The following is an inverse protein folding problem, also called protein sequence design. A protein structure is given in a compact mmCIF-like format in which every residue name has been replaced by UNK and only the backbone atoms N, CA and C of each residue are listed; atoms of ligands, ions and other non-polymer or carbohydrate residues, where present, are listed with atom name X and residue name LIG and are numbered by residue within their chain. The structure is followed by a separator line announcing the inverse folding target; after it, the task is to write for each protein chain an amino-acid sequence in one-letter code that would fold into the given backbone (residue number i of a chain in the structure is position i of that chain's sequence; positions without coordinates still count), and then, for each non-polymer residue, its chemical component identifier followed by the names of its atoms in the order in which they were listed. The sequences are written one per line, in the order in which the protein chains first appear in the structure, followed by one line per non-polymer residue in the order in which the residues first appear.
data_IF_782546566409
#
_entry.id   IF_782546566409
#
_cell.length_a   1.000
_cell.length_b   1.000
_cell.length_c   1.000
_cell.angle_alpha   90.00
_cell.angle_beta   90.00
_cell.angle_gamma   90.00
#
_symmetry.space_group_name_H-M   'P 1'
#
loop_
_entity.id
_entity.type
_entity.pdbx_description
1 polymer ?
#
# COMPACT_ATOMS: atom_id res chain seq x y z
N UNK A 1 -1.91 5.84 -71.59
CA UNK A 1 -1.88 7.47 -71.19
C UNK A 1 -3.04 7.76 -71.18
N UNK A 2 -3.23 8.63 -70.13
CA UNK A 2 -2.74 8.78 -69.26
C UNK A 2 -3.24 8.44 -68.05
N UNK A 3 -1.83 8.63 -66.84
CA UNK A 3 -2.18 8.14 -65.63
C UNK A 3 -2.83 9.43 -64.60
N UNK A 4 -3.39 8.89 -63.29
CA UNK A 4 -3.40 9.65 -61.86
C UNK A 4 -3.72 8.61 -61.02
N UNK A 5 -3.49 7.98 -60.30
CA UNK A 5 -3.53 8.67 -59.30
C UNK A 5 -4.24 8.55 -57.57
N UNK A 6 -3.87 6.93 -57.34
CA UNK A 6 -4.15 7.36 -55.37
C UNK A 6 -3.92 5.89 -54.76
N UNK A 7 -3.05 6.13 -53.86
CA UNK A 7 -2.22 5.06 -53.43
C UNK A 7 -2.95 5.00 -52.01
N UNK A 8 -3.99 3.99 -51.52
CA UNK A 8 -3.48 4.18 -50.22
C UNK A 8 -2.90 3.23 -49.92
N UNK A 9 -2.05 4.19 -48.70
CA UNK A 9 -0.83 3.48 -47.98
C UNK A 9 -1.62 3.23 -46.51
N UNK A 10 -2.17 2.16 -46.17
CA UNK A 10 -2.35 1.64 -45.18
C UNK A 10 -1.61 1.82 -44.09
N UNK A 11 -1.42 2.98 -43.18
CA UNK A 11 -0.44 3.68 -42.13
C UNK A 11 -0.69 2.59 -41.26
N UNK A 12 -0.09 1.40 -40.80
CA UNK A 12 -0.15 0.25 -39.47
C UNK A 12 0.06 1.51 -38.37
N UNK A 13 -0.64 2.28 -37.86
CA UNK A 13 -0.08 2.66 -36.78
C UNK A 13 0.35 1.46 -35.57
N UNK A 14 1.81 1.74 -35.60
CA UNK A 14 2.54 0.92 -34.76
C UNK A 14 1.92 1.01 -33.46
N UNK A 15 1.15 0.36 -32.95
CA UNK A 15 1.00 0.67 -31.55
C UNK A 15 1.64 0.94 -30.81
N UNK A 16 2.82 2.15 -30.45
CA UNK A 16 3.52 2.37 -29.30
C UNK A 16 2.81 1.57 -28.14
N UNK A 17 3.41 0.26 -27.82
CA UNK A 17 3.43 -0.36 -26.22
C UNK A 17 4.37 0.61 -25.68
N UNK A 18 3.76 1.56 -24.81
CA UNK A 18 4.67 2.02 -23.45
C UNK A 18 5.10 1.01 -23.05
N UNK A 19 6.85 0.96 -23.17
CA UNK A 19 7.39 0.06 -22.59
C UNK A 19 7.25 0.20 -21.07
N UNK A 20 6.64 -0.75 -20.52
CA UNK A 20 6.20 -0.80 -19.30
C UNK A 20 7.17 -0.64 -18.51
N UNK A 21 8.12 0.77 -18.32
CA UNK A 21 9.05 0.76 -17.36
C UNK A 21 8.15 1.18 -16.30
N UNK A 22 8.26 0.40 -15.28
CA UNK A 22 7.50 0.38 -14.01
C UNK A 22 7.88 1.72 -12.98
N UNK A 23 7.23 2.66 -13.06
CA UNK A 23 8.00 3.71 -12.66
C UNK A 23 8.17 4.16 -10.97
N UNK A 24 7.26 2.70 -10.47
CA UNK A 24 8.03 3.21 -8.71
C UNK A 24 9.46 2.49 -8.96
N UNK A 25 10.41 3.55 -8.19
CA UNK A 25 11.24 3.08 -7.76
C UNK A 25 11.77 2.34 -6.99
N UNK A 26 12.84 1.60 -7.10
CA UNK A 26 13.27 0.17 -6.16
C UNK A 26 13.31 0.53 -4.86
N UNK A 27 12.69 -0.17 -4.03
CA UNK A 27 12.41 0.35 -2.27
C UNK A 27 13.78 0.45 -1.81
N UNK A 28 14.02 1.07 -1.09
CA UNK A 28 15.37 1.58 -0.37
C UNK A 28 16.44 1.78 -1.31
N UNK A 29 15.94 2.24 -2.65
CA UNK A 29 17.30 3.06 -3.52
C UNK A 29 18.13 3.73 -2.17
N UNK A 30 17.88 5.11 -1.73
CA UNK A 30 17.96 5.83 -1.14
C UNK A 30 19.02 5.61 0.36
N UNK A 31 18.41 4.77 0.80
CA UNK A 31 19.40 3.78 1.91
C UNK A 31 20.64 3.26 1.49
N UNK A 32 20.33 2.55 0.58
CA UNK A 32 21.84 2.03 -0.76
C UNK A 32 22.94 2.86 -0.94
N UNK A 33 21.96 3.94 -1.52
CA UNK A 33 22.90 4.88 -2.08
C UNK A 33 23.68 6.06 -0.81
N UNK A 34 23.09 5.90 0.23
CA UNK A 34 23.47 6.74 1.52
C UNK A 34 22.73 8.30 1.46
N UNK A 35 22.22 8.54 0.68
CA UNK A 35 21.20 9.50 0.56
C UNK A 35 20.55 9.91 1.81
N UNK A 36 19.96 8.22 2.61
CA UNK A 36 19.56 8.50 3.71
C UNK A 36 20.21 7.31 4.91
N UNK A 37 19.81 7.76 6.39
CA UNK A 37 20.30 6.73 6.97
C UNK A 37 19.51 5.80 7.39
N UNK A 38 18.19 6.38 7.18
CA UNK A 38 16.87 5.89 7.51
C UNK A 38 15.71 5.93 7.04
N UNK A 39 15.02 5.06 6.91
CA UNK A 39 13.62 4.81 5.99
C UNK A 39 12.56 4.45 7.04
N UNK A 40 11.14 4.70 6.84
CA UNK A 40 10.09 4.12 7.55
C UNK A 40 9.98 2.99 6.43
N UNK A 41 9.21 2.26 6.79
CA UNK A 41 8.98 0.90 5.93
C UNK A 41 7.57 0.33 6.10
N UNK A 42 7.11 -0.48 5.31
CA UNK A 42 5.67 -1.67 5.68
C UNK A 42 6.46 -3.19 6.08
N UNK A 43 6.47 -3.45 6.61
CA UNK A 43 7.37 -4.80 7.63
C UNK A 43 6.14 -6.10 6.36
N UNK A 44 6.56 -7.49 6.24
CA UNK A 44 8.03 -7.53 6.27
C UNK A 44 9.14 -6.99 5.41
N UNK A 45 10.45 -7.01 5.80
CA UNK A 45 11.78 -6.81 5.17
C UNK A 45 12.59 -7.75 5.19
N UNK A 46 12.70 -8.20 4.16
CA UNK A 46 14.27 -9.73 3.65
C UNK A 46 15.30 -9.73 2.97
N UNK A 47 15.20 -8.33 3.25
CA UNK A 47 16.72 -7.48 2.74
C UNK A 47 17.66 -8.04 3.65
N UNK A 48 18.84 -8.70 3.61
CA UNK A 48 19.85 -9.23 4.14
C UNK A 48 21.07 -7.76 4.77
N UNK A 49 20.54 -7.05 3.61
CA UNK A 49 21.80 -5.81 3.63
C UNK A 49 20.93 -4.63 4.62
N UNK A 50 19.72 -5.27 5.39
CA UNK A 50 19.06 -3.96 5.71
C UNK A 50 18.21 -4.31 6.97
N UNK A 51 18.35 -3.92 8.33
CA UNK A 51 18.05 -3.63 9.43
C UNK A 51 16.57 -2.96 9.50
N UNK A 52 15.88 -4.33 10.07
CA UNK A 52 14.28 -3.94 10.49
C UNK A 52 14.22 -3.43 12.01
N UNK A 53 13.84 -2.23 12.13
CA UNK A 53 13.36 -1.29 13.12
C UNK A 53 12.69 -1.65 13.96
N UNK A 54 12.28 -1.44 15.05
CA UNK A 54 10.66 -1.15 15.83
C UNK A 54 9.52 0.06 15.24
N UNK A 55 9.00 -0.81 15.31
CA UNK A 55 7.76 -0.28 15.16
C UNK A 55 7.24 0.76 15.53
N UNK A 56 7.01 1.82 14.71
CA UNK A 56 6.42 3.21 15.14
C UNK A 56 5.40 3.35 15.22
N UNK A 57 4.22 3.06 14.36
CA UNK A 57 2.88 2.69 14.30
C UNK A 57 1.95 1.74 13.61
N UNK A 58 1.34 1.42 14.22
CA UNK A 58 0.30 0.27 14.00
C UNK A 58 -0.88 0.96 13.75
N UNK A 59 -1.38 0.53 12.28
CA UNK A 59 -2.86 1.01 12.31
C UNK A 59 -3.74 -0.19 11.85
N UNK A 60 -5.02 -0.22 12.44
CA UNK A 60 -5.98 -1.53 12.06
C UNK A 60 -5.69 -1.30 10.13
N UNK A 61 -5.91 -2.78 9.88
CA UNK A 61 -5.85 -2.74 8.52
C UNK A 61 -7.61 -2.90 8.42
N UNK A 62 -7.97 -2.40 7.14
CA UNK A 62 -9.36 -2.31 6.33
C UNK A 62 -9.37 -2.00 5.23
N UNK A 63 -10.63 -2.98 4.70
CA UNK A 63 -10.80 -3.20 3.64
C UNK A 63 -11.75 -2.21 2.91
N UNK A 64 -10.98 -1.39 1.85
CA UNK A 64 -11.64 -0.09 0.93
C UNK A 64 -12.21 -1.34 -0.20
N UNK A 65 -13.96 -0.75 -0.31
CA UNK A 65 -14.95 -1.19 -1.50
C UNK A 65 -15.47 0.16 -1.61
N UNK A 66 -16.32 -0.61 -3.05
CA UNK A 66 -17.25 0.69 -4.13
C UNK A 66 -18.53 0.13 -2.47
N UNK A 67 -18.93 1.19 -2.06
CA UNK A 67 -20.51 0.99 -1.28
C UNK A 67 -21.72 0.25 -1.99
N UNK A 68 -21.49 -0.36 -3.31
CA UNK A 68 -22.26 -0.99 -4.06
C UNK A 68 -21.62 -3.03 -3.28
N UNK A 69 -20.41 -2.70 -3.19
CA UNK A 69 -20.44 -3.88 -2.90
C UNK A 69 -21.16 -4.71 -1.59
N UNK A 70 -21.04 -6.21 -2.04
CA UNK A 70 -21.69 -6.86 -1.00
C UNK A 70 -21.61 -6.44 0.54
N UNK A 71 -20.41 -6.41 0.56
CA UNK A 71 -19.03 -6.28 1.81
C UNK A 71 -19.91 -4.85 2.71
N UNK A 72 -20.26 -4.41 1.87
CA UNK A 72 -20.08 -2.51 2.76
C UNK A 72 -21.56 -2.26 3.72
N UNK A 73 -22.33 -3.32 3.52
CA UNK A 73 -23.46 -3.74 4.90
C UNK A 73 -22.95 -4.12 5.79
N UNK A 74 -21.81 -4.68 5.87
CA UNK A 74 -21.27 -5.59 7.16
C UNK A 74 -20.72 -4.83 8.04
N UNK A 75 -20.33 -4.80 9.32
CA UNK A 75 -19.72 -3.83 10.11
C UNK A 75 -18.22 -3.90 9.99
N UNK A 76 -17.59 -5.37 9.76
CA UNK A 76 -16.57 -5.80 9.58
C UNK A 76 -16.49 -7.01 8.62
N UNK A 77 -15.35 -7.32 8.40
CA UNK A 77 -15.17 -8.47 7.49
C UNK A 77 -13.79 -9.58 7.76
N UNK A 78 -13.64 -10.34 7.33
CA UNK A 78 -12.68 -11.51 7.76
C UNK A 78 -11.91 -11.53 6.63
N UNK A 79 -10.78 -11.88 6.69
CA UNK A 79 -9.53 -12.53 6.03
C UNK A 79 -10.14 -13.53 5.09
N UNK A 80 -11.07 -14.21 5.56
CA UNK A 80 -11.39 -15.37 5.57
C UNK A 80 -12.42 -15.01 3.83
N UNK A 81 -12.99 -13.65 4.24
CA UNK A 81 -14.01 -12.91 2.96
C UNK A 81 -13.39 -12.59 1.59
N UNK A 82 -11.77 -12.44 1.36
CA UNK A 82 -11.51 -12.18 0.29
C UNK A 82 -11.15 -13.47 -0.58
N UNK A 83 -11.76 -14.55 -0.38
CA UNK A 83 -11.53 -15.49 -1.29
C UNK A 83 -13.45 -15.34 -1.67
N UNK A 84 -14.36 -14.65 -1.58
CA UNK A 84 -15.69 -14.19 -2.21
C UNK A 84 -15.00 -12.56 -3.12
N UNK A 85 -14.38 -12.15 -3.09
CA UNK A 85 -13.92 -10.89 -3.64
C UNK A 85 -12.66 -10.71 -4.51
N UNK A 86 -12.63 -9.85 -5.48
CA UNK A 86 -11.70 -9.69 -6.30
C UNK A 86 -10.82 -8.54 -5.77
N UNK A 87 -9.10 -8.94 -5.14
CA UNK A 87 -8.30 -8.28 -4.74
C UNK A 87 -7.62 -7.79 -5.71
N UNK A 88 -7.53 -5.88 -5.46
CA UNK A 88 -6.71 -5.39 -6.33
C UNK A 88 -5.18 -5.07 -5.74
N UNK A 89 -4.10 -5.41 -6.35
CA UNK A 89 -3.12 -5.49 -5.81
C UNK A 89 -2.14 -4.33 -6.26
N UNK A 90 -0.97 -4.15 -5.36
CA UNK A 90 0.36 -3.34 -6.49
C UNK A 90 0.89 -4.00 -7.49
N UNK A 91 1.04 -3.25 -8.68
CA UNK A 91 2.20 -3.57 -10.01
C UNK A 91 3.35 -2.85 -9.22
N UNK A 92 4.52 -3.23 -9.68
CA UNK A 92 5.57 -2.75 -10.08
C UNK A 92 6.64 -3.64 -8.95
N UNK A 93 7.56 -2.39 -8.58
CA UNK A 93 9.33 -2.81 -8.59
C UNK A 93 8.49 -3.03 -6.84
N UNK A 94 7.99 -4.13 -6.23
CA UNK A 94 7.49 -4.38 -4.92
C UNK A 94 7.97 -6.02 -5.05
N UNK A 95 8.79 -6.21 -3.51
CA UNK A 95 9.51 -6.95 -3.33
C UNK A 95 8.01 -8.13 -3.13
N UNK A 96 8.46 -9.72 -3.81
CA UNK A 96 7.51 -10.71 -3.46
C UNK A 96 7.00 -10.55 -1.96
N UNK A 97 7.80 -10.79 -0.99
CA UNK A 97 7.65 -11.19 0.14
C UNK A 97 6.64 -10.48 0.64
N UNK A 98 6.66 -8.67 0.73
CA UNK A 98 6.31 -7.97 0.55
C UNK A 98 4.71 -7.66 0.19
N UNK A 99 4.53 -8.45 -1.30
CA UNK A 99 3.02 -8.76 -1.98
C UNK A 99 2.67 -9.82 -1.16
N UNK A 100 2.84 -10.82 -0.59
CA UNK A 100 2.51 -11.96 -0.32
C UNK A 100 1.93 -11.63 0.81
N UNK A 101 2.86 -11.27 1.71
CA UNK A 101 2.19 -10.28 3.02
C UNK A 101 0.77 -9.13 3.30
N UNK A 102 0.58 -8.13 2.20
CA UNK A 102 -0.04 -7.73 2.13
C UNK A 102 -1.65 -7.96 0.77
N UNK A 103 -0.65 -8.85 0.30
CA UNK A 103 -1.99 -9.00 -0.58
C UNK A 103 -1.88 -10.63 -0.77
N UNK A 104 -1.92 -11.41 0.21
CA UNK A 104 -2.35 -13.07 0.18
C UNK A 104 -3.23 -13.37 -0.99
N UNK A 105 -2.19 -14.93 -1.78
CA UNK A 105 -3.14 -15.43 -2.69
C UNK A 105 -4.23 -16.41 -2.00
N UNK A 106 -3.66 -16.67 -0.71
CA UNK A 106 -4.84 -17.73 -0.04
C UNK A 106 -4.85 -16.83 1.36
N UNK A 107 -6.46 -17.31 1.57
CA UNK A 107 -6.66 -16.72 2.85
C UNK A 107 -6.21 -18.33 3.93
N UNK A 108 -6.26 -17.69 5.00
CA UNK A 108 -5.59 -18.85 6.36
C UNK A 108 -5.83 -19.86 6.41
N UNK A 109 -7.56 -20.32 5.84
CA UNK A 109 -7.93 -21.61 5.45
C UNK A 109 -7.49 -22.01 4.22
N UNK A 110 -6.29 -21.51 3.55
CA UNK A 110 -5.85 -22.29 2.10
C UNK A 110 -6.90 -21.82 0.68
N UNK A 111 -7.87 -21.15 1.08
CA UNK A 111 -8.63 -20.98 -0.18
C UNK A 111 -8.11 -19.79 -0.84
N UNK A 112 -8.15 -19.56 -2.27
CA UNK A 112 -7.70 -19.25 -3.02
C UNK A 112 -8.35 -18.04 -3.04
N UNK A 113 -7.67 -16.87 -2.97
CA UNK A 113 -8.04 -15.23 -2.97
C UNK A 113 -8.08 -14.93 -4.88
N UNK A 114 -9.26 -14.25 -5.75
CA UNK A 114 -9.23 -13.94 -6.84
C UNK A 114 -8.68 -12.75 -6.72
N UNK A 115 -7.30 -12.34 -7.88
CA UNK A 115 -6.50 -11.19 -7.90
C UNK A 115 -6.75 -10.69 -8.85
N UNK A 116 -6.99 -9.20 -9.36
CA UNK A 116 -7.84 -8.36 -10.43
C UNK A 116 -6.54 -7.74 -11.17
N UNK A 117 -7.05 -6.60 -11.12
CA UNK A 117 -5.83 -5.56 -11.66
C UNK A 117 -4.78 -5.26 -11.04
N UNK A 118 -3.74 -6.02 -11.10
CA UNK A 118 -2.13 -4.87 -10.58
C UNK A 118 -2.35 -3.00 -10.70
N UNK A 119 -2.38 -2.38 -9.78
CA UNK A 119 -2.60 -1.12 -10.13
C UNK A 119 -1.10 -0.44 -9.76
N UNK A 120 -0.28 0.69 -10.61
CA UNK A 120 0.71 0.83 -10.33
C UNK A 120 0.59 2.70 -9.62
N UNK A 121 -0.45 2.99 -9.83
CA UNK A 121 -0.85 4.38 -8.66
C UNK A 121 -1.47 4.20 -7.89
N UNK A 122 -1.73 5.11 -6.84
CA UNK A 122 -2.24 4.95 -6.06
C UNK A 122 -3.81 4.87 -5.73
N UNK A 123 -4.05 6.13 -6.85
CA UNK A 123 -5.19 7.04 -7.38
C UNK A 123 -6.18 5.99 -8.56
N UNK A 124 -5.28 5.16 -9.60
CA UNK A 124 -5.76 4.57 -9.90
C UNK A 124 -6.59 3.20 -9.41
N UNK A 125 -6.27 2.67 -7.94
CA UNK A 125 -6.72 2.09 -7.20
C UNK A 125 -8.17 2.74 -6.59
N UNK A 126 -8.01 3.82 -6.05
CA UNK A 126 -9.36 4.21 -5.71
C UNK A 126 -10.97 4.46 -6.60
N UNK A 127 -10.05 4.85 -7.99
CA UNK A 127 -10.79 4.84 -9.11
C UNK A 127 -11.51 3.15 -9.69
N UNK A 128 -10.70 2.36 -9.24
CA UNK A 128 -10.59 0.72 -9.57
C UNK A 128 -12.24 0.84 -8.72
N UNK A 129 -11.53 0.67 -7.12
CA UNK A 129 -12.72 0.33 -6.26
C UNK A 129 -14.19 1.01 -6.43
N UNK A 130 -13.96 2.18 -7.07
CA UNK A 130 -15.78 3.48 -7.27
C UNK A 130 -16.17 2.33 -8.35
N UNK A 131 -15.34 1.88 -9.62
CA UNK A 131 -15.77 0.97 -10.61
C UNK A 131 -16.21 -0.14 -10.46
N UNK A 132 -16.12 -0.98 -9.02
CA UNK A 132 -16.62 -1.87 -8.46
C UNK A 132 -15.66 -3.00 -9.32
N UNK A 133 -14.34 -2.83 -9.35
CA UNK A 133 -13.66 -3.64 -10.15
C UNK A 133 -12.88 -4.90 -9.14
N UNK A 134 -12.91 -4.31 -7.66
CA UNK A 134 -12.78 -5.34 -6.64
C UNK A 134 -12.27 -4.32 -5.52
N UNK A 135 -11.64 -4.82 -4.17
CA UNK A 135 -11.62 -4.53 -3.18
C UNK A 135 -10.18 -4.31 -2.66
N UNK A 136 -9.17 -3.29 -1.89
CA UNK A 136 -8.42 -3.20 -1.61
C UNK A 136 -7.83 -3.46 0.13
N UNK A 137 -7.05 -4.05 0.64
CA UNK A 137 -6.40 -4.02 1.95
C UNK A 137 -5.49 -2.46 1.74
N UNK A 138 -5.77 -1.70 3.26
CA UNK A 138 -5.30 -0.53 3.23
C UNK A 138 -5.58 -0.22 5.19
N UNK A 139 -4.15 0.75 5.35
CA UNK A 139 -4.33 1.03 6.93
C UNK A 139 -5.66 1.96 7.38
N UNK A 140 -5.82 2.34 7.86
CA UNK A 140 -7.06 2.88 8.70
C UNK A 140 -7.00 4.45 8.16
N UNK A 141 -5.74 4.83 8.24
CA UNK A 141 -5.67 6.14 8.23
C UNK A 141 -6.12 6.70 6.46
N UNK A 142 -5.99 5.54 5.54
CA UNK A 142 -6.68 6.04 4.01
C UNK A 142 -8.03 5.96 3.96
N UNK A 143 -8.44 6.21 5.34
CA UNK A 143 -9.99 6.42 5.46
C UNK A 143 -10.13 7.79 5.95
N UNK A 144 -9.32 8.69 6.31
CA UNK A 144 -9.35 10.09 6.53
C UNK A 144 -8.70 10.69 5.15
N UNK A 145 -7.53 10.13 4.19
CA UNK A 145 -6.83 10.63 3.27
C UNK A 145 -7.82 10.50 1.64
N UNK A 146 -8.59 9.72 1.78
CA UNK A 146 -9.28 8.84 0.66
C UNK A 146 -10.91 8.99 1.02
N UNK A 147 -11.18 8.75 1.79
CA UNK A 147 -12.62 9.21 2.13
C UNK A 147 -13.22 10.17 1.25
N UNK A 148 -14.16 9.60 0.04
CA UNK A 148 -15.20 10.55 -0.79
C UNK A 148 -16.22 9.50 -1.03
N UNK A 149 -17.73 10.29 -1.49
CA UNK A 149 -18.64 9.94 -2.01
C UNK A 149 -18.32 8.16 -2.99
N UNK A 150 -19.39 7.65 -2.10
CA UNK A 150 -18.87 5.99 -2.64
C UNK A 150 -17.80 5.12 -2.56
N UNK A 151 -17.06 5.31 -1.71
CA UNK A 151 -16.01 4.19 -1.00
C UNK A 151 -16.60 4.29 0.26
N UNK A 152 -16.28 2.97 1.10
CA UNK A 152 -16.81 2.03 2.25
C UNK A 152 -15.31 1.66 3.07
N UNK A 153 -15.05 1.62 3.58
CA UNK A 153 -14.14 1.02 4.51
C UNK A 153 -14.57 0.12 5.68
N UNK A 154 -14.04 -1.04 5.56
CA UNK A 154 -14.63 -2.03 7.00
C UNK A 154 -13.16 -2.70 7.81
N UNK A 155 -13.16 -2.69 8.89
CA UNK A 155 -12.08 -3.31 9.50
C UNK A 155 -12.36 -5.18 9.42
N UNK A 156 -10.60 -5.45 9.45
CA UNK A 156 -10.61 -6.58 9.55
C UNK A 156 -10.87 -7.00 11.08
N UNK A 157 -11.36 -8.57 11.33
CA UNK A 157 -11.72 -8.73 12.31
C UNK A 157 -10.51 -9.47 12.85
N UNK A 158 -9.87 -10.36 11.87
CA UNK A 158 -9.20 -11.42 12.45
C UNK A 158 -7.54 -10.46 11.31
N UNK A 159 -7.59 -9.60 11.08
CA UNK A 159 -6.13 -9.29 10.51
C UNK A 159 -5.12 -8.89 11.16
N UNK A 160 -3.57 -8.82 10.85
CA UNK A 160 -2.84 -8.00 11.87
C UNK A 160 -3.40 -6.71 11.14
N UNK A 161 -2.77 -5.75 12.19
CA UNK A 161 -2.61 -4.11 11.82
C UNK A 161 -1.49 -4.01 10.50
N UNK A 162 -1.87 -3.05 9.76
CA UNK A 162 -0.26 -2.33 9.00
C UNK A 162 0.63 -1.61 9.64
N UNK A 163 1.56 -2.36 9.83
CA UNK A 163 2.95 -1.19 10.64
C UNK A 163 3.79 -0.60 9.82
N UNK A 164 4.34 0.13 10.72
CA UNK A 164 4.96 1.24 10.53
C UNK A 164 6.49 1.09 10.95
N UNK A 165 7.24 0.72 10.40
CA UNK A 165 8.75 0.97 11.10
C UNK A 165 10.00 1.15 10.68
N UNK A 166 11.01 1.64 11.15
CA UNK A 166 12.40 1.99 10.79
C UNK A 166 12.81 1.02 10.45
N UNK A 167 13.59 1.23 9.03
CA UNK A 167 14.89 0.45 8.43
C UNK A 167 15.97 1.24 8.04
N UNK A 168 17.09 0.87 8.18
CA UNK A 168 18.07 1.17 8.12
C UNK A 168 19.17 0.55 6.93
N UNK A 169 20.38 0.73 6.60
CA UNK A 169 21.52 -0.06 6.10
C UNK A 169 22.46 -1.37 7.80
N UNK A 170 22.22 -2.29 7.13
CA UNK A 170 23.50 -3.31 8.59
C UNK A 170 24.56 -2.82 8.67
N UNK A 171 24.87 -2.58 9.80
CA UNK A 171 26.12 -2.26 10.16
C UNK A 171 26.28 -0.62 9.93
N UNK A 172 25.33 0.35 10.04
CA UNK A 172 25.45 1.39 9.87
C UNK A 172 24.09 2.16 11.14
N UNK A 173 24.91 1.60 12.62
CA UNK A 173 23.74 2.11 13.27
C UNK A 173 24.68 3.11 14.01
N UNK A 174 24.69 4.27 13.35
CA UNK A 174 25.51 5.66 14.24
C UNK A 174 24.89 5.88 16.08
N UNK A 175 25.54 6.51 16.41
CA UNK A 175 25.46 7.22 17.32
C UNK A 175 23.73 8.12 16.98
N UNK A 176 23.80 8.71 16.57
CA UNK A 176 22.67 9.72 16.00
C UNK A 176 21.67 8.78 15.69
N UNK A 177 21.95 8.07 15.02
CA UNK A 177 20.48 7.08 14.37
C UNK A 177 20.19 6.50 15.34
N UNK A 178 21.15 5.67 16.16
CA UNK A 178 20.33 5.05 17.17
C UNK A 178 19.91 6.20 18.71
N UNK A 179 20.18 7.12 18.69
CA UNK A 179 19.30 8.54 19.44
C UNK A 179 18.69 8.96 19.12
N UNK A 180 17.80 9.02 17.77
CA UNK A 180 16.77 9.38 16.86
C UNK A 180 15.87 8.61 17.23
N UNK A 181 16.13 7.19 16.84
CA UNK A 181 15.20 6.14 16.96
C UNK A 181 14.77 6.20 18.46
N UNK A 182 15.82 6.26 19.27
CA UNK A 182 15.76 6.44 21.25
C UNK A 182 14.63 7.35 21.10
N UNK A 183 14.62 8.71 20.72
CA UNK A 183 13.66 9.54 21.27
C UNK A 183 12.32 9.44 20.47
N UNK A 184 12.60 8.50 18.98
CA UNK A 184 11.27 8.63 18.55
C UNK A 184 10.47 7.46 19.28
N UNK A 185 10.76 6.76 19.49
CA UNK A 185 10.06 5.48 20.71
C UNK A 185 10.16 6.02 22.05
N UNK A 186 10.55 7.17 22.17
CA UNK A 186 10.16 7.72 23.86
C UNK A 186 8.80 8.33 23.24
N UNK A 187 8.55 9.04 21.98
CA UNK A 187 7.54 9.38 21.99
C UNK A 187 6.22 8.98 21.37
N UNK A 188 6.41 7.32 20.89
CA UNK A 188 5.56 6.71 20.95
C UNK A 188 4.92 5.70 22.32
N UNK A 189 6.27 5.79 23.05
CA UNK A 189 5.88 5.42 24.16
C UNK A 189 4.91 6.19 25.53
N UNK A 190 5.39 7.49 25.19
CA UNK A 190 4.49 8.64 25.79
C UNK A 190 2.71 9.09 25.37
N UNK A 191 2.70 8.50 24.35
CA UNK A 191 1.32 8.36 23.12
C UNK A 191 0.56 6.86 23.80
N UNK A 192 1.38 6.16 24.47
CA UNK A 192 0.82 5.02 24.21
C UNK A 192 1.04 3.34 23.77
N UNK A 193 1.81 3.76 23.10
CA UNK A 193 2.25 2.64 22.05
C UNK A 193 1.80 2.67 20.65
N UNK A 194 2.48 2.05 19.67
CA UNK A 194 2.01 2.11 18.00
C UNK A 194 1.02 2.07 17.51
N UNK A 195 0.06 1.55 18.15
CA UNK A 195 -1.40 1.46 17.87
C UNK A 195 -1.80 2.47 18.35
N UNK A 196 -1.25 2.97 19.35
CA UNK A 196 -2.29 5.26 19.72
C UNK A 196 -1.52 5.96 19.10
N UNK A 197 -0.21 5.98 18.73
CA UNK A 197 0.62 7.03 17.74
C UNK A 197 -0.05 7.07 16.11
N UNK A 198 -0.74 5.96 15.84
CA UNK A 198 -1.76 6.60 14.64
C UNK A 198 -2.58 7.16 14.95
N UNK A 199 -3.28 7.51 16.41
CA UNK A 199 -4.78 7.77 16.62
C UNK A 199 -3.81 9.85 17.32
N UNK A 200 -3.05 9.47 17.60
CA UNK A 200 -2.39 11.16 18.17
C UNK A 200 -1.99 12.31 17.22
N UNK A 201 -1.21 11.80 15.71
CA UNK A 201 -0.54 13.12 14.68
C UNK A 201 -2.14 14.03 14.39
N UNK A 202 -3.25 13.60 14.44
CA UNK A 202 -4.16 14.40 14.09
C UNK A 202 -5.12 14.78 14.77
N UNK A 203 -5.43 14.31 16.08
CA UNK A 203 -6.09 14.80 17.05
C UNK A 203 -5.89 16.06 17.24
N UNK A 204 -5.55 16.76 16.88
CA UNK A 204 -5.30 18.62 17.44
C UNK A 204 -5.85 19.40 16.59
N UNK A 205 -6.22 19.15 15.59
CA UNK A 205 -6.40 20.30 14.18
C UNK A 205 -8.33 19.72 14.10
N UNK A 206 -8.44 20.71 15.47
CA UNK A 206 -10.44 20.55 15.53
C UNK A 206 -11.03 21.02 16.94
N UNK A 207 -10.16 22.37 17.37
CA UNK A 207 -10.54 23.11 18.56
C UNK A 207 -10.34 24.35 17.97
N UNK A 208 -11.63 25.14 17.24
CA UNK A 208 -10.87 26.59 16.76
C UNK A 208 -12.71 27.06 16.43
N UNK A 209 -13.25 27.85 18.02
CA UNK A 209 -14.37 28.45 17.99
C UNK A 209 -15.58 28.22 16.82
#
# INVERSE_FOLDING_TARGET
MPADGRGQTAGRLRQHRPDGHNDRPAPYGPLRAGDSELQTTEPPVAEADLTLGPVLVSQPRVLLMSSAHPFARREAVSVEDLAEATLLTVAGNVPTHWLDHHFPRQTPSGRPIPHGQAMTHWEDALSLVLAGKGVTPVAAAGAHYYSRPGLVFKPFTDAPGIDYAFVWPTGHETALLRAFVRVALDQVRGVGGPARAAQSPWAHEGTGT
#
